data_IF_913154017936
#
_entry.id   IF_913154017936
#
_cell.length_a   1.000
_cell.length_b   1.000
_cell.length_c   1.000
_cell.angle_alpha   90.00
_cell.angle_beta   90.00
_cell.angle_gamma   90.00
#
_symmetry.space_group_name_H-M   'P 1'
#
loop_
_entity.id
_entity.type
_entity.pdbx_description
1 polymer ?
#
# COMPACT_ATOMS: atom_id res chain seq x y z
N UNK A 1 25.14 5.30 -17.69
CA UNK A 1 24.95 3.91 -17.00
C UNK A 1 24.65 4.50 -15.25
N UNK A 2 25.05 5.37 -14.84
CA UNK A 2 24.82 5.45 -13.67
C UNK A 2 23.50 6.56 -14.01
N UNK A 3 23.55 7.43 -14.65
CA UNK A 3 22.61 7.98 -15.11
C UNK A 3 21.35 7.43 -15.12
N UNK A 4 20.83 6.73 -16.03
CA UNK A 4 19.91 5.86 -16.14
C UNK A 4 19.40 5.45 -14.86
N UNK A 5 20.46 4.78 -13.69
CA UNK A 5 20.59 4.11 -12.84
C UNK A 5 19.26 5.13 -12.09
N UNK A 6 19.70 6.10 -11.79
CA UNK A 6 19.36 7.14 -10.52
C UNK A 6 17.83 7.26 -10.93
N UNK A 7 17.78 7.56 -12.70
CA UNK A 7 16.35 7.98 -12.83
C UNK A 7 15.57 6.79 -13.04
N UNK A 8 15.55 5.73 -13.08
CA UNK A 8 15.04 4.40 -12.91
C UNK A 8 14.92 4.28 -11.43
N UNK A 9 15.36 4.61 -10.72
CA UNK A 9 15.23 4.68 -8.99
C UNK A 9 14.24 5.81 -9.02
N UNK A 10 14.56 6.93 -8.98
CA UNK A 10 13.59 8.21 -9.34
C UNK A 10 12.11 7.78 -9.81
N UNK A 11 12.03 7.01 -10.98
CA UNK A 11 10.79 6.56 -11.17
C UNK A 11 10.15 5.62 -10.67
N UNK A 12 10.95 4.66 -9.80
CA UNK A 12 10.20 3.64 -8.76
C UNK A 12 9.78 3.72 -7.45
N UNK A 13 10.31 5.16 -6.92
CA UNK A 13 9.82 5.57 -5.66
C UNK A 13 8.56 6.74 -6.15
N UNK A 14 8.43 6.90 -7.64
CA UNK A 14 6.91 7.32 -8.08
C UNK A 14 5.89 6.31 -8.16
N UNK A 15 6.41 5.19 -8.40
CA UNK A 15 5.57 4.22 -9.07
C UNK A 15 6.01 2.81 -8.09
N UNK A 16 5.25 3.14 -7.17
CA UNK A 16 5.42 2.04 -6.18
C UNK A 16 5.47 0.44 -6.66
N UNK A 17 3.93 -0.11 -6.34
CA UNK A 17 3.94 -1.64 -6.74
C UNK A 17 3.89 -2.50 -8.21
N UNK A 18 3.87 -1.23 -9.28
CA UNK A 18 3.89 -1.40 -10.36
C UNK A 18 5.13 -1.71 -11.00
N UNK A 19 5.71 -1.25 -10.41
CA UNK A 19 7.25 -1.15 -10.70
C UNK A 19 8.43 -2.58 -9.64
N UNK A 20 7.39 -3.26 -8.36
CA UNK A 20 8.03 -3.98 -7.66
C UNK A 20 8.55 -4.99 -8.91
N UNK A 21 7.87 -5.84 -9.62
CA UNK A 21 8.47 -6.58 -10.59
C UNK A 21 9.75 -6.56 -11.56
N UNK A 22 9.86 -5.15 -11.91
CA UNK A 22 11.11 -4.48 -12.48
C UNK A 22 12.26 -4.50 -11.70
N UNK A 23 11.63 -3.86 -10.55
CA UNK A 23 12.87 -3.47 -9.15
C UNK A 23 13.37 -4.32 -9.00
N UNK A 24 12.68 -6.14 -8.67
CA UNK A 24 14.00 -7.18 -8.20
C UNK A 24 14.94 -7.16 -9.36
N UNK A 25 14.64 -7.40 -10.71
CA UNK A 25 15.85 -7.15 -11.46
C UNK A 25 17.05 -5.92 -11.61
N UNK A 26 16.75 -4.92 -10.50
CA UNK A 26 17.92 -3.92 -10.14
C UNK A 26 18.38 -3.99 -8.92
N UNK A 27 18.40 -5.18 -8.30
CA UNK A 27 18.49 -5.81 -6.79
C UNK A 27 18.65 -4.32 -5.88
N UNK A 28 17.54 -3.87 -5.81
CA UNK A 28 17.36 -2.74 -4.54
C UNK A 28 17.16 -3.43 -2.99
N UNK A 29 17.60 -2.61 -2.42
CA UNK A 29 17.61 -3.21 -0.80
C UNK A 29 16.04 -3.29 -0.16
N UNK A 30 16.17 -4.60 0.27
CA UNK A 30 14.51 -4.67 0.99
C UNK A 30 14.59 -3.16 1.98
N UNK A 31 13.27 -2.77 1.81
CA UNK A 31 12.66 -1.71 3.04
C UNK A 31 11.96 -2.12 3.93
N UNK A 32 12.18 -2.18 5.13
CA UNK A 32 11.01 -3.21 6.00
C UNK A 32 9.61 -2.43 6.11
N UNK A 33 8.66 -2.62 6.35
CA UNK A 33 7.48 -1.86 6.75
C UNK A 33 7.59 -0.98 7.35
N UNK A 34 6.95 0.24 7.27
CA UNK A 34 6.95 1.94 8.18
C UNK A 34 5.71 2.59 7.81
N UNK A 35 4.85 2.65 8.89
CA UNK A 35 3.84 3.61 8.74
C UNK A 35 4.34 4.85 7.86
N UNK A 36 3.69 5.36 7.16
CA UNK A 36 3.48 6.89 6.58
C UNK A 36 3.26 7.88 7.89
N UNK A 37 2.08 7.83 8.06
CA UNK A 37 1.88 8.72 9.26
C UNK A 37 1.48 7.86 10.85
N UNK A 38 1.48 8.98 11.98
CA UNK A 38 1.74 8.30 13.13
C UNK A 38 0.61 8.15 13.44
N UNK A 39 -0.93 8.06 12.71
CA UNK A 39 -1.71 7.42 12.59
C UNK A 39 -2.04 6.25 11.84
N UNK A 40 -2.12 4.90 12.06
CA UNK A 40 -1.50 3.88 11.26
C UNK A 40 -2.76 3.37 10.49
N UNK A 41 -4.08 3.99 10.98
CA UNK A 41 -5.33 3.58 10.49
C UNK A 41 -6.31 4.74 10.26
N UNK A 42 -7.06 5.34 9.41
CA UNK A 42 -7.50 6.78 9.66
C UNK A 42 -9.11 5.86 9.20
N UNK A 43 -9.80 6.54 9.58
CA UNK A 43 -11.12 6.13 9.23
C UNK A 43 -12.28 7.21 9.43
N UNK A 44 -13.02 7.31 8.38
CA UNK A 44 -14.00 7.96 7.54
C UNK A 44 -15.50 7.50 7.09
N UNK A 45 -16.32 8.53 7.21
CA UNK A 45 -17.80 8.37 7.27
C UNK A 45 -18.12 8.96 5.86
N UNK A 46 -18.28 8.21 4.60
CA UNK A 46 -18.90 8.92 3.60
C UNK A 46 -20.29 8.92 2.77
N UNK A 47 -21.38 9.43 2.92
CA UNK A 47 -22.73 8.69 2.36
C UNK A 47 -23.43 7.76 2.96
N UNK A 48 -22.92 7.28 3.90
CA UNK A 48 -23.37 6.45 4.93
C UNK A 48 -22.56 4.67 4.69
N UNK A 49 -21.01 4.92 4.03
CA UNK A 49 -20.35 4.11 3.92
C UNK A 49 -19.38 4.41 4.80
N UNK A 50 -18.47 2.81 5.33
CA UNK A 50 -17.45 3.22 6.29
C UNK A 50 -16.26 2.99 5.55
N UNK A 51 -15.50 4.19 5.24
CA UNK A 51 -14.04 4.16 4.72
C UNK A 51 -12.82 4.15 5.83
N UNK A 52 -12.05 2.91 5.78
CA UNK A 52 -11.43 2.57 6.80
C UNK A 52 -9.52 2.82 5.73
N UNK A 53 -8.78 3.62 6.17
CA UNK A 53 -7.39 4.07 5.25
C UNK A 53 -6.08 3.60 6.45
N UNK A 54 -5.29 2.91 5.35
CA UNK A 54 -4.20 2.22 5.79
C UNK A 54 -3.04 2.84 5.19
N UNK A 55 -1.82 3.83 5.63
CA UNK A 55 -0.75 3.83 4.86
C UNK A 55 0.37 3.61 4.94
N UNK A 56 1.14 2.48 4.74
CA UNK A 56 2.24 1.84 4.70
C UNK A 56 3.35 2.10 4.13
N UNK A 57 4.13 1.97 4.41
CA UNK A 57 5.26 1.84 3.06
C UNK A 57 6.60 0.82 3.43
N UNK A 58 7.03 0.38 2.48
CA UNK A 58 7.93 -0.52 2.11
C UNK A 58 8.36 -0.70 1.01
N UNK A 59 9.86 -1.62 0.79
CA UNK A 59 10.18 -2.66 -0.04
C UNK A 59 10.51 -4.27 -0.17
N UNK A 60 9.70 -5.10 -0.93
CA UNK A 60 8.61 -5.14 -1.75
C UNK A 60 7.35 -4.02 -1.32
N UNK A 61 6.64 -3.37 -2.26
CA UNK A 61 5.56 -2.81 -1.66
C UNK A 61 4.32 -3.42 -0.51
N UNK A 62 3.98 -3.61 0.58
CA UNK A 62 3.26 -3.92 1.76
C UNK A 62 1.76 -4.16 1.07
N UNK A 63 1.66 -6.05 1.75
CA UNK A 63 -0.05 -6.23 1.31
C UNK A 63 -0.41 -5.67 2.21
N UNK A 64 -2.04 -5.62 2.02
CA UNK A 64 -2.86 -5.11 3.41
C UNK A 64 -4.02 -5.78 3.40
N UNK A 65 -4.23 -6.19 4.55
CA UNK A 65 -5.37 -7.36 4.72
C UNK A 65 -6.29 -6.76 5.49
N UNK A 66 -7.42 -6.93 5.46
CA UNK A 66 -8.32 -6.31 6.81
C UNK A 66 -9.24 -7.24 7.43
N UNK A 67 -9.60 -7.52 8.60
CA UNK A 67 -10.25 -8.83 9.55
C UNK A 67 -11.55 -7.99 10.51
N UNK A 68 -11.90 -8.60 10.15
CA UNK A 68 -13.70 -8.52 11.20
C UNK A 68 -13.28 -8.91 12.82
N UNK A 69 -13.78 -8.76 13.39
CA UNK A 69 -13.67 -9.42 14.93
C UNK A 69 -14.63 -10.75 15.00
N UNK A 70 -15.57 -11.16 14.37
CA UNK A 70 -16.07 -12.31 13.87
C UNK A 70 -15.31 -13.44 13.18
N UNK A 71 -14.63 -12.96 12.30
CA UNK A 71 -14.04 -14.04 11.20
C UNK A 71 -12.68 -13.67 11.16
N UNK A 72 -12.17 -14.78 11.13
CA UNK A 72 -10.36 -15.52 10.95
C UNK A 72 -9.87 -14.98 9.40
N UNK A 73 -11.15 -14.60 8.68
CA UNK A 73 -10.98 -14.44 6.95
C UNK A 73 -11.13 -12.88 6.15
N UNK A 74 -10.12 -12.52 5.52
CA UNK A 74 -9.57 -11.26 5.24
C UNK A 74 -11.42 -10.98 5.09
N UNK A 75 -11.35 -9.62 4.94
CA UNK A 75 -12.91 -8.81 4.10
C UNK A 75 -12.65 -8.96 2.91
N UNK A 76 -13.27 -9.02 1.66
CA UNK A 76 -13.37 -9.05 0.74
C UNK A 76 -13.42 -7.45 0.32
N UNK A 77 -12.23 -6.18 0.41
CA UNK A 77 -12.68 -5.20 0.32
C UNK A 77 -12.38 -4.50 -0.99
N UNK A 78 -13.45 -3.61 -1.78
CA UNK A 78 -13.68 -3.26 -2.87
C UNK A 78 -12.20 -2.27 -3.14
N UNK A 79 -11.64 -2.31 -4.91
CA UNK A 79 -10.61 -1.52 -4.85
C UNK A 79 -9.71 -1.67 -3.98
N UNK A 80 -8.46 -2.08 -3.98
CA UNK A 80 -7.08 -1.74 -3.36
C UNK A 80 -6.37 -1.15 -4.60
N UNK A 81 -6.62 0.42 -4.16
CA UNK A 81 -5.54 0.98 -5.24
C UNK A 81 -4.21 1.03 -4.39
N UNK A 82 -3.22 -0.48 -5.19
CA UNK A 82 -1.99 0.08 -4.11
C UNK A 82 -1.33 1.15 -4.81
N UNK A 83 -1.93 2.57 -4.24
CA UNK A 83 -1.37 3.77 -4.37
C UNK A 83 -1.56 3.89 -2.51
N UNK A 84 -0.15 3.74 -1.95
CA UNK A 84 -0.34 4.23 -0.71
C UNK A 84 -1.63 4.24 0.44
N UNK A 85 -2.22 3.80 0.22
CA UNK A 85 -3.84 3.98 0.58
C UNK A 85 -4.67 2.41 0.76
N UNK A 86 -4.38 1.31 1.73
CA UNK A 86 -5.50 0.55 1.58
C UNK A 86 -6.71 1.26 2.40
N UNK A 87 -7.52 0.89 1.25
CA UNK A 87 -9.02 1.66 1.74
C UNK A 87 -9.86 0.30 1.89
N UNK A 88 -10.49 0.37 3.09
CA UNK A 88 -11.93 -0.46 2.87
C UNK A 88 -13.16 0.20 3.13
N UNK A 89 -13.68 0.19 2.59
CA UNK A 89 -15.23 -0.22 2.35
C UNK A 89 -16.22 -0.86 2.75
N UNK A 90 -16.99 -0.44 4.12
CA UNK A 90 -17.67 -0.87 4.89
C UNK A 90 -19.26 -0.39 3.99
N UNK A 91 -20.06 -0.99 3.38
CA UNK A 91 -21.90 -0.93 3.27
C UNK A 91 -22.38 -1.59 4.03
N UNK A 92 -23.88 -1.02 4.57
CA UNK A 92 -24.32 -1.62 4.82
C UNK A 92 -25.59 -2.76 3.83
#
# INVERSE_FOLDING_TARGET
>A
IMDLLSRLQALSDIYDDEFDPPQLQLFRKFKQLRWVKNEQVTMSIDEGNIKLECRAKGFPCPEVQWYTNSSKEPVHVGKIKNVEFGSATISE
#
